data_IF_300982289091
#
_entry.id   IF_300982289091
#
_cell.length_a   1.000
_cell.length_b   1.000
_cell.length_c   1.000
_cell.angle_alpha   90.00
_cell.angle_beta   90.00
_cell.angle_gamma   90.00
#
_symmetry.space_group_name_H-M   'P 1'
#
loop_
_entity.id
_entity.type
_entity.pdbx_description
1 polymer ?
#
# COMPACT_ATOMS: atom_id res chain seq x y z
N UNK A 1 4.22 -23.42 -2.02
CA UNK A 1 5.15 -22.99 -3.27
C UNK A 1 4.32 -22.03 -4.21
N UNK A 2 3.33 -22.73 -5.01
CA UNK A 2 2.70 -21.51 -6.14
C UNK A 2 2.38 -21.11 -5.90
N UNK A 3 1.02 -21.12 -4.73
CA UNK A 3 0.13 -20.33 -4.30
C UNK A 3 0.71 -18.57 -3.52
N UNK A 4 2.08 -19.16 -3.26
CA UNK A 4 2.78 -18.11 -2.77
C UNK A 4 3.52 -17.10 -3.86
N UNK A 5 4.01 -17.58 -4.70
CA UNK A 5 4.56 -17.08 -5.44
C UNK A 5 3.32 -16.26 -6.28
N UNK A 6 2.18 -16.49 -6.75
CA UNK A 6 1.25 -16.21 -7.21
C UNK A 6 0.98 -14.55 -6.27
N UNK A 7 1.16 -15.00 -5.49
CA UNK A 7 1.13 -13.83 -3.84
C UNK A 7 2.10 -12.62 -4.11
N UNK A 8 3.04 -12.81 -4.51
CA UNK A 8 4.61 -12.47 -4.33
C UNK A 8 4.20 -11.53 -5.77
N UNK A 9 4.32 -12.11 -6.60
CA UNK A 9 3.93 -11.82 -8.61
C UNK A 9 2.94 -10.41 -8.41
N UNK A 10 1.97 -10.80 -7.82
CA UNK A 10 0.66 -9.64 -7.63
C UNK A 10 1.06 -8.37 -6.58
N UNK A 11 1.59 -8.81 -4.67
CA UNK A 11 1.98 -7.72 -4.70
C UNK A 11 3.48 -7.11 -5.09
N UNK A 12 4.31 -7.39 -5.63
CA UNK A 12 5.33 -7.21 -6.28
C UNK A 12 4.76 -6.44 -7.68
N UNK A 13 3.98 -6.57 -8.20
CA UNK A 13 3.36 -5.47 -9.17
C UNK A 13 2.73 -4.52 -8.46
N UNK A 14 2.06 -4.61 -7.07
CA UNK A 14 0.86 -3.29 -6.77
C UNK A 14 2.30 -2.55 -6.29
N UNK A 15 2.95 -3.42 -5.35
CA UNK A 15 4.33 -2.72 -5.00
C UNK A 15 5.49 -1.36 -6.28
N UNK A 16 5.48 -1.72 -7.22
CA UNK A 16 5.92 -1.26 -8.31
C UNK A 16 5.13 -0.38 -9.03
N UNK A 17 3.60 -0.42 -9.14
CA UNK A 17 2.83 -0.04 -9.69
C UNK A 17 2.66 1.64 -8.83
N UNK A 18 2.37 1.29 -7.48
CA UNK A 18 2.16 2.46 -6.58
C UNK A 18 3.52 3.24 -6.42
N UNK A 19 5.03 2.68 -6.41
CA UNK A 19 5.91 3.38 -6.35
C UNK A 19 6.09 4.35 -7.65
N UNK A 20 5.99 4.15 -8.76
CA UNK A 20 6.58 4.04 -9.95
C UNK A 20 5.19 5.70 -10.35
N UNK A 21 3.90 5.03 -10.11
CA UNK A 21 2.74 5.67 -10.89
C UNK A 21 2.55 6.82 -9.61
N UNK A 22 3.37 6.71 -8.24
CA UNK A 22 2.04 7.84 -7.27
C UNK A 22 3.41 8.17 -6.44
N UNK A 23 4.36 7.40 -5.82
CA UNK A 23 5.23 7.72 -5.13
C UNK A 23 6.39 9.00 -5.72
N UNK A 24 7.08 8.62 -6.55
CA UNK A 24 7.90 9.26 -7.61
C UNK A 24 7.65 10.28 -8.37
N UNK A 25 6.34 10.33 -8.29
CA UNK A 25 5.39 11.67 -9.53
C UNK A 25 5.21 12.50 -8.59
N UNK A 26 5.17 13.86 -9.36
CA UNK A 26 4.91 15.05 -8.26
C UNK A 26 3.42 14.91 -8.34
N UNK A 27 2.89 15.83 -7.61
CA UNK A 27 1.84 16.04 -6.81
C UNK A 27 0.45 16.28 -8.10
N UNK A 28 1.61 17.75 -8.80
CA UNK A 28 0.82 18.33 -9.70
C UNK A 28 0.60 17.81 -11.12
N UNK A 29 1.08 16.13 -11.60
CA UNK A 29 0.61 15.17 -12.70
C UNK A 29 -0.29 14.55 -12.57
N UNK A 30 -1.24 14.74 -11.28
CA UNK A 30 -2.42 13.91 -10.95
C UNK A 30 -3.64 14.47 -11.39
N UNK A 31 -4.60 13.85 -12.51
CA UNK A 31 -6.20 14.59 -12.27
C UNK A 31 -6.92 14.08 -10.81
N UNK A 32 -7.89 14.41 -10.64
CA UNK A 32 -8.43 14.13 -9.42
C UNK A 32 -9.51 12.73 -9.54
N UNK A 33 -9.76 12.43 -10.73
CA UNK A 33 -10.49 11.42 -11.24
C UNK A 33 -8.86 9.84 -11.13
N UNK A 34 -8.13 10.20 -11.83
CA UNK A 34 -7.02 9.01 -11.51
C UNK A 34 -6.70 8.60 -9.82
N UNK A 35 -6.61 10.22 -9.13
CA UNK A 35 -6.05 9.28 -7.86
C UNK A 35 -7.64 8.60 -7.41
N UNK A 36 -8.90 9.39 -7.25
CA UNK A 36 -9.87 8.90 -6.56
C UNK A 36 -10.19 7.29 -7.38
N UNK A 37 -9.74 7.20 -8.20
CA UNK A 37 -9.77 5.46 -9.18
C UNK A 37 -8.65 4.42 -9.28
N UNK A 38 -7.60 5.40 -9.49
CA UNK A 38 -6.63 4.25 -9.72
C UNK A 38 -5.48 3.89 -8.65
N UNK A 39 -5.04 5.23 -8.17
CA UNK A 39 -4.27 5.17 -7.11
C UNK A 39 -5.00 4.78 -5.64
N UNK A 40 -6.39 4.80 -5.42
CA UNK A 40 -7.21 4.37 -4.69
C UNK A 40 -6.83 2.41 -4.88
N UNK A 41 -7.19 2.70 -5.92
CA UNK A 41 -7.66 0.96 -6.10
C UNK A 41 -5.76 0.57 -6.08
N UNK A 42 -4.45 0.98 -5.91
CA UNK A 42 -3.74 0.14 -6.00
C UNK A 42 -3.47 0.20 -4.13
N UNK A 43 -3.44 1.26 -3.37
CA UNK A 43 -3.34 1.42 -2.04
C UNK A 43 -4.46 0.21 -1.18
N UNK A 44 -5.33 0.75 -1.67
CA UNK A 44 -6.67 -0.80 -1.36
C UNK A 44 -6.30 -1.99 -1.31
N UNK A 45 -6.02 -2.39 -2.37
CA UNK A 45 -5.49 -3.67 -2.36
C UNK A 45 -4.04 -4.35 -2.04
N UNK A 46 -2.74 -3.15 -2.41
CA UNK A 46 -2.00 -3.43 -1.77
C UNK A 46 -2.46 -3.51 0.25
N UNK A 47 -2.70 -2.42 0.70
CA UNK A 47 -2.73 -2.90 1.89
C UNK A 47 -3.92 -3.85 2.33
N UNK A 48 -4.70 -4.60 1.69
CA UNK A 48 -5.93 -5.60 1.77
C UNK A 48 -4.70 -6.83 1.80
N UNK A 49 -3.73 -7.05 0.55
CA UNK A 49 -2.77 -8.26 0.45
C UNK A 49 -1.85 -8.19 1.17
N UNK A 50 -1.23 -7.24 1.77
CA UNK A 50 0.04 -7.03 2.38
C UNK A 50 -0.46 -7.60 3.61
N UNK A 51 -1.37 -6.84 4.35
CA UNK A 51 -1.88 -7.34 5.66
C UNK A 51 -2.53 -8.63 6.06
N UNK A 52 -3.62 -8.71 5.20
CA UNK A 52 -4.68 -10.03 5.92
C UNK A 52 -3.96 -11.39 5.24
N UNK A 53 -3.13 -11.18 4.27
CA UNK A 53 -2.65 -12.78 3.58
C UNK A 53 -1.14 -12.96 4.01
N UNK A 54 -0.48 -11.77 3.04
CA UNK A 54 1.27 -12.18 2.70
C UNK A 54 2.06 -12.03 4.24
N UNK A 55 2.03 -11.09 5.22
CA UNK A 55 2.04 -10.92 6.68
C UNK A 55 1.75 -12.30 7.57
N UNK A 56 0.71 -12.94 7.13
CA UNK A 56 0.32 -13.73 7.87
C UNK A 56 0.71 -14.94 7.01
N UNK A 57 0.86 -15.63 6.31
CA UNK A 57 1.56 -16.48 5.23
C UNK A 57 3.46 -16.76 5.87
N UNK A 58 3.93 -15.47 5.54
CA UNK A 58 5.08 -15.21 6.08
C UNK A 58 5.33 -15.33 7.55
N UNK A 59 4.92 -15.24 8.66
CA UNK A 59 5.00 -15.65 10.02
C UNK A 59 4.86 -16.88 10.29
N UNK A 60 4.21 -18.17 9.52
CA UNK A 60 3.78 -19.17 9.83
C UNK A 60 4.59 -20.80 9.03
N UNK A 61 5.04 -19.74 8.01
CA UNK A 61 5.80 -20.54 6.87
C UNK A 61 7.39 -20.85 7.15
N UNK A 62 8.06 -21.42 7.11
CA UNK A 62 9.75 -21.79 6.88
C UNK A 62 10.34 -20.93 6.15
N UNK A 63 10.33 -19.62 6.92
CA UNK A 63 10.68 -18.21 6.78
C UNK A 63 12.21 -17.94 6.00
N UNK A 64 13.02 -18.78 6.17
CA UNK A 64 14.38 -18.74 4.94
C UNK A 64 13.84 -19.57 4.16
N UNK A 65 13.11 -20.51 3.65
CA UNK A 65 12.74 -20.81 2.31
C UNK A 65 12.46 -19.53 1.37
N UNK A 66 11.96 -18.44 2.12
CA UNK A 66 11.24 -17.68 1.01
C UNK A 66 12.05 -16.02 1.50
N UNK A 67 13.56 -15.90 1.75
CA UNK A 67 14.60 -15.31 1.76
C UNK A 67 14.72 -15.13 0.60
N UNK A 68 14.42 -14.29 -0.84
CA UNK A 68 14.92 -14.10 -1.67
C UNK A 68 14.17 -12.74 -2.45
N UNK A 69 15.07 -11.79 -2.78
CA UNK A 69 15.19 -10.56 -3.75
C UNK A 69 13.78 -9.87 -3.96
N UNK A 70 12.63 -10.54 -4.32
CA UNK A 70 11.47 -10.39 -4.27
C UNK A 70 10.55 -10.22 -3.10
N UNK A 71 11.22 -11.01 -2.07
CA UNK A 71 10.10 -11.18 -0.83
C UNK A 71 10.72 -9.50 -0.35
N UNK A 72 12.06 -9.23 -0.25
CA UNK A 72 12.12 -8.09 0.52
C UNK A 72 11.98 -6.62 -0.34
N UNK A 73 11.80 -6.96 -1.65
CA UNK A 73 11.19 -5.83 -1.98
C UNK A 73 9.79 -5.68 -1.80
N UNK A 74 9.32 -6.63 -1.77
CA UNK A 74 7.56 -6.45 -1.20
C UNK A 74 7.83 -6.10 -0.08
N UNK A 75 8.25 -6.66 1.22
CA UNK A 75 8.44 -6.41 2.97
C UNK A 75 9.08 -4.50 2.62
N UNK A 76 9.65 -4.16 1.82
CA UNK A 76 10.14 -2.84 1.51
C UNK A 76 9.00 -1.77 1.25
N UNK A 77 8.19 -2.48 0.10
CA UNK A 77 7.09 -1.80 -0.12
C UNK A 77 5.84 -1.85 0.93
N UNK A 78 5.54 -2.62 1.39
CA UNK A 78 4.68 -2.41 2.79
C UNK A 78 5.20 -1.46 3.71
N UNK A 79 6.18 -1.32 3.73
CA UNK A 79 6.78 0.13 4.90
C UNK A 79 6.15 1.03 4.05
N UNK A 80 5.75 1.66 2.90
CA UNK A 80 5.65 2.58 2.44
C UNK A 80 4.31 2.56 2.51
N UNK A 81 3.24 1.50 2.77
CA UNK A 81 1.76 2.09 2.69
C UNK A 81 1.38 2.79 3.41
N UNK A 82 1.71 3.20 4.71
CA UNK A 82 1.38 4.19 5.93
C UNK A 82 1.67 5.56 4.63
N UNK A 83 2.64 6.24 3.98
CA UNK A 83 3.23 6.95 3.18
C UNK A 83 2.54 7.33 2.52
N UNK A 84 2.07 6.25 1.52
CA UNK A 84 1.11 6.23 0.15
C UNK A 84 -0.42 6.52 0.55
N UNK A 85 -0.98 6.26 1.75
CA UNK A 85 -2.01 7.15 2.64
C UNK A 85 -1.94 7.97 2.90
N UNK A 86 -1.22 8.26 3.56
CA UNK A 86 -0.80 10.09 3.86
C UNK A 86 -0.74 10.89 2.86
N UNK A 87 -0.07 10.65 2.11
CA UNK A 87 0.26 11.20 0.77
C UNK A 87 -1.56 11.26 -0.23
N UNK A 88 -2.06 10.51 -0.87
CA UNK A 88 -2.86 10.15 -1.03
C UNK A 88 -4.06 11.26 -0.17
N UNK A 89 -4.45 11.34 1.19
CA UNK A 89 -5.37 12.16 1.49
C UNK A 89 -4.74 13.61 1.18
N UNK A 90 -3.40 14.24 1.59
CA UNK A 90 -3.29 15.18 1.49
C UNK A 90 -3.40 16.22 0.03
N UNK A 91 -2.65 14.96 -0.81
CA UNK A 91 -3.19 15.08 -2.36
C UNK A 91 -4.69 15.39 -2.71
N UNK A 92 -6.10 14.73 -2.39
CA UNK A 92 -7.10 14.50 -2.43
C UNK A 92 -7.42 15.73 -1.93
N UNK A 93 -7.02 16.67 -0.75
CA UNK A 93 -7.72 17.30 -0.31
C UNK A 93 -7.45 18.52 -0.07
N UNK A 94 -6.00 18.83 -1.23
CA UNK A 94 -5.28 19.66 -1.87
C UNK A 94 -6.37 20.39 -2.82
N UNK A 95 -6.92 19.08 -3.71
CA UNK A 95 -7.47 18.97 -4.78
C UNK A 95 -9.11 19.56 -4.74
N UNK A 96 -9.70 19.05 -3.76
CA UNK A 96 -11.08 18.78 -3.72
C UNK A 96 -11.43 20.25 -3.36
N UNK A 97 -10.55 20.72 -2.42
CA UNK A 97 -10.98 22.35 -2.41
C UNK A 97 -11.66 23.23 -4.02
N UNK A 98 -11.10 23.11 -4.76
CA UNK A 98 -11.29 23.11 -5.95
C UNK A 98 -12.66 22.85 -6.43
N UNK A 99 -12.80 21.56 -6.14
CA UNK A 99 -14.35 20.87 -6.63
C UNK A 99 -15.39 21.25 -5.66
N UNK A 100 -15.07 21.52 -4.48
CA UNK A 100 -15.97 21.89 -3.79
C UNK A 100 -16.85 23.09 -3.54
N UNK A 101 -16.56 24.05 -4.80
CA UNK A 101 -17.35 25.27 -5.07
C UNK A 101 -18.14 24.76 -6.56
N UNK A 102 -18.61 23.66 -6.52
CA UNK A 102 -19.15 23.11 -8.10
C UNK A 102 -20.08 22.27 -8.15
N UNK A 103 -19.81 21.10 -7.29
CA UNK A 103 -21.05 20.05 -6.49
C UNK A 103 -20.27 19.61 -5.40
N UNK A 104 -21.61 19.85 -4.49
CA UNK A 104 -21.74 19.53 -3.20
C UNK A 104 -22.06 17.96 -3.14
N UNK A 105 -22.57 16.90 -3.95
CA UNK A 105 -22.76 15.33 -4.11
C UNK A 105 -21.02 14.91 -4.73
N UNK A 106 -20.27 15.56 -4.93
CA UNK A 106 -18.90 15.12 -5.40
C UNK A 106 -18.32 15.35 -4.24
N UNK A 107 -18.04 16.36 -3.69
CA UNK A 107 -17.58 16.66 -2.43
C UNK A 107 -18.04 15.66 -1.37
N UNK A 108 -18.82 15.03 -0.93
CA UNK A 108 -19.36 14.84 0.52
C UNK A 108 -18.90 12.99 -0.06
N UNK A 109 -19.01 12.39 -1.20
CA UNK A 109 -18.17 11.73 -1.86
C UNK A 109 -16.79 11.17 -1.59
N UNK A 110 -16.25 12.41 -1.59
CA UNK A 110 -14.82 12.01 -1.61
C UNK A 110 -14.58 12.43 -0.04
N UNK A 111 -15.00 13.38 0.92
CA UNK A 111 -14.83 13.35 1.86
C UNK A 111 -15.26 11.87 2.80
N UNK A 112 -16.16 11.12 2.08
CA UNK A 112 -16.92 9.85 2.77
C UNK A 112 -15.49 8.69 2.64
N UNK A 113 -14.49 9.02 1.26
CA UNK A 113 -13.91 8.07 1.23
C UNK A 113 -12.65 8.13 1.47
N UNK A 114 -11.87 9.94 2.12
CA UNK A 114 -11.11 10.22 2.43
C UNK A 114 -11.36 9.94 4.19
N UNK A 115 -12.19 10.29 4.62
CA UNK A 115 -12.72 9.65 6.01
C UNK A 115 -12.09 7.99 6.15
N UNK A 116 -12.83 6.88 5.28
CA UNK A 116 -12.35 5.49 5.71
C UNK A 116 -10.29 5.54 4.89
N UNK A 117 -10.06 6.25 4.44
CA UNK A 117 -8.03 5.97 3.88
C UNK A 117 -7.65 6.21 5.08
N UNK A 118 -7.71 6.48 6.76
CA UNK A 118 -6.64 6.20 7.25
C UNK A 118 -6.55 5.06 7.85
N UNK A 119 -7.82 4.17 7.69
CA UNK A 119 -7.94 2.75 8.09
C UNK A 119 -7.39 1.64 7.02
N UNK A 120 -6.73 2.05 6.22
CA UNK A 120 -5.83 1.43 5.52
C UNK A 120 -4.53 1.49 5.81
N UNK A 121 -4.39 2.49 6.67
CA UNK A 121 -3.18 2.42 7.31
C UNK A 121 -2.54 1.05 7.76
N UNK A 122 -1.03 0.77 8.10
CA UNK A 122 -0.31 -0.27 9.29
C UNK A 122 -0.56 -0.28 10.16
N UNK A 123 -1.44 -0.52 11.42
CA UNK A 123 -1.53 0.23 12.77
C UNK A 123 -0.09 -0.90 13.26
N UNK A 124 0.00 -0.79 14.42
CA UNK A 124 0.99 -0.57 15.54
C UNK A 124 1.50 -2.66 15.25
N UNK A 125 0.19 -3.35 15.26
CA UNK A 125 0.49 -4.76 15.84
C UNK A 125 1.15 -5.23 14.17
N UNK A 126 0.54 -4.97 12.80
CA UNK A 126 0.92 -5.14 11.61
C UNK A 126 2.64 -4.85 11.29
N UNK A 127 3.07 -3.44 11.76
CA UNK A 127 4.40 -2.78 11.40
C UNK A 127 5.57 -3.53 12.78
N UNK A 128 4.68 -4.12 13.59
CA UNK A 128 5.82 -4.84 14.69
C UNK A 128 5.78 -6.37 13.87
N UNK A 129 4.85 -6.69 13.33
CA UNK A 129 4.99 -8.19 12.68
C UNK A 129 5.88 -8.11 11.14
N UNK A 130 5.55 -6.96 10.38
CA UNK A 130 6.42 -6.54 9.51
C UNK A 130 8.23 -6.43 10.03
N UNK A 131 8.49 -5.50 10.95
CA UNK A 131 9.58 -5.57 11.55
C UNK A 131 10.34 -7.37 12.08
N UNK A 132 9.09 -7.54 12.66
CA UNK A 132 10.07 -9.04 13.29
C UNK A 132 10.05 -10.38 12.21
N UNK A 133 8.98 -10.33 11.02
CA UNK A 133 9.65 -11.13 9.36
C UNK A 133 10.92 -9.98 8.98
N UNK A 134 11.39 -9.69 8.95
CA UNK A 134 12.46 -8.47 8.38
C UNK A 134 13.71 -9.19 9.50
N UNK A 135 13.69 -8.74 10.45
CA UNK A 135 15.02 -9.51 11.14
C UNK A 135 15.28 -10.77 11.31
N UNK A 136 14.34 -11.66 11.43
CA UNK A 136 13.98 -13.00 10.70
C UNK A 136 14.72 -13.44 9.61
N UNK A 137 14.34 -12.98 8.67
CA UNK A 137 14.86 -12.47 7.17
C UNK A 137 16.42 -12.70 6.92
N UNK A 138 16.85 -11.40 8.10
CA UNK A 138 18.20 -10.64 7.68
C UNK A 138 19.29 -12.31 8.84
N UNK A 139 18.41 -12.93 9.82
CA UNK A 139 19.15 -14.29 10.16
C UNK A 139 19.26 -15.12 9.36
N UNK A 140 18.88 -15.43 8.53
CA UNK A 140 19.09 -16.73 7.21
C UNK A 140 20.37 -16.67 6.72
N UNK A 141 21.00 -17.87 7.16
CA UNK A 141 22.25 -18.31 5.88
C UNK A 141 21.84 -17.36 4.67
N UNK A 142 22.53 -17.24 3.97
CA UNK A 142 22.50 -16.61 2.18
C UNK A 142 23.10 -18.00 1.73
#
# INVERSE_FOLDING_TARGET
KERFKVFEDFLFFLNTRLEEDFLQKNDNDFEIIEIVTYINLLIGLDSAFANNMYLRELSIAPICDLNNPKTIVILNGIEKINIAVDRYINLINSKIKFIAYKDDYLKMKIENINNNYPKLRLGQKQTNKLKSIQSKLKECKQ
#
